data_IF_933549621866
#
_entry.id   IF_933549621866
#
_cell.length_a   1.000
_cell.length_b   1.000
_cell.length_c   1.000
_cell.angle_alpha   90.00
_cell.angle_beta   90.00
_cell.angle_gamma   90.00
#
_symmetry.space_group_name_H-M   'P 1'
#
loop_
_entity.id
_entity.type
_entity.pdbx_description
1 polymer ?
#
# COMPACT_ATOMS: atom_id res chain seq x y z
N UNK A 1 4.55 -33.33 -31.64
CA UNK A 1 3.54 -32.87 -30.03
C UNK A 1 3.63 -30.83 -30.56
N UNK A 2 4.38 -30.56 -30.57
CA UNK A 2 4.67 -28.87 -30.41
C UNK A 2 4.23 -28.21 -31.57
N UNK A 3 3.17 -28.54 -32.53
CA UNK A 3 2.65 -27.81 -33.97
C UNK A 3 1.04 -27.44 -33.58
N UNK A 4 0.39 -28.32 -32.02
CA UNK A 4 -0.89 -28.37 -31.92
C UNK A 4 -1.04 -26.83 -31.33
N UNK A 5 0.53 -26.37 -30.31
CA UNK A 5 0.12 -25.38 -29.54
C UNK A 5 -0.29 -23.84 -30.06
N UNK A 6 0.21 -23.94 -31.19
CA UNK A 6 0.34 -22.33 -32.21
C UNK A 6 -0.89 -22.54 -33.09
N UNK A 7 -1.69 -23.31 -33.07
CA UNK A 7 -3.17 -22.40 -34.02
C UNK A 7 -3.74 -21.70 -33.85
N UNK A 8 -4.59 -21.16 -34.70
CA UNK A 8 -5.06 -19.78 -34.15
C UNK A 8 -6.40 -20.08 -32.81
N UNK A 9 -6.54 -21.26 -33.31
CA UNK A 9 -7.94 -21.57 -32.78
C UNK A 9 -7.54 -22.02 -31.48
N UNK A 10 -6.30 -22.59 -30.86
CA UNK A 10 -6.04 -23.20 -30.19
C UNK A 10 -5.49 -22.14 -29.17
N UNK A 11 -4.61 -21.32 -29.77
CA UNK A 11 -4.80 -19.38 -29.03
C UNK A 11 -6.09 -19.11 -28.75
N UNK A 12 -6.99 -18.38 -29.29
CA UNK A 12 -8.18 -18.60 -28.88
C UNK A 12 -8.84 -19.07 -27.72
N UNK A 13 -8.58 -20.50 -27.69
CA UNK A 13 -9.37 -21.42 -26.69
C UNK A 13 -8.58 -21.05 -25.55
N UNK A 14 -7.23 -20.88 -25.39
CA UNK A 14 -6.36 -20.83 -24.51
C UNK A 14 -6.78 -19.43 -23.56
N UNK A 15 -7.03 -18.32 -24.93
CA UNK A 15 -7.66 -16.78 -23.98
C UNK A 15 -8.65 -17.09 -23.63
N UNK A 16 -9.39 -17.29 -23.92
CA UNK A 16 -11.11 -17.54 -23.70
C UNK A 16 -11.07 -18.21 -22.25
N UNK A 17 -10.36 -19.06 -22.29
CA UNK A 17 -9.95 -19.83 -20.95
C UNK A 17 -9.12 -19.43 -19.91
N UNK A 18 -8.40 -18.53 -20.20
CA UNK A 18 -7.78 -17.43 -19.39
C UNK A 18 -8.83 -16.19 -18.90
N UNK A 19 -9.58 -15.71 -19.49
CA UNK A 19 -10.70 -15.38 -19.23
C UNK A 19 -11.70 -15.43 -18.23
N UNK A 20 -12.16 -16.81 -18.79
CA UNK A 20 -12.86 -17.42 -17.80
C UNK A 20 -12.92 -17.84 -16.57
N UNK A 21 -11.61 -18.16 -16.06
CA UNK A 21 -10.76 -18.13 -15.19
C UNK A 21 -10.52 -16.94 -14.17
N UNK A 22 -10.10 -16.21 -15.04
CA UNK A 22 -9.93 -14.88 -14.38
C UNK A 22 -11.59 -14.15 -13.85
N UNK A 23 -12.04 -14.35 -14.66
CA UNK A 23 -13.48 -13.81 -14.10
C UNK A 23 -13.90 -14.71 -12.56
N UNK A 24 -13.77 -15.99 -13.40
CA UNK A 24 -14.16 -16.76 -12.15
C UNK A 24 -13.23 -17.01 -10.62
N UNK A 25 -12.26 -16.37 -10.45
CA UNK A 25 -11.24 -15.64 -9.63
C UNK A 25 -11.82 -14.22 -9.04
N UNK A 26 -12.38 -13.26 -9.99
CA UNK A 26 -12.55 -11.74 -9.85
C UNK A 26 -13.97 -11.84 -8.83
N UNK A 27 -14.98 -12.59 -9.68
CA UNK A 27 -16.45 -12.57 -9.92
C UNK A 27 -16.95 -12.13 -8.22
N UNK A 28 -16.30 -13.35 -7.50
CA UNK A 28 -16.58 -13.44 -6.18
C UNK A 28 -16.14 -12.50 -5.06
N UNK A 29 -14.94 -11.51 -5.55
CA UNK A 29 -14.52 -10.41 -4.66
C UNK A 29 -15.32 -8.96 -5.53
N UNK A 30 -15.72 -9.14 -6.38
CA UNK A 30 -16.75 -8.37 -7.15
C UNK A 30 -18.19 -8.50 -6.40
N UNK A 31 -18.91 -9.91 -6.34
CA UNK A 31 -20.08 -9.65 -5.60
C UNK A 31 -20.19 -9.16 -3.99
N UNK A 32 -19.01 -9.70 -3.07
CA UNK A 32 -18.37 -9.10 -2.25
C UNK A 32 -18.54 -7.77 -2.30
N UNK A 33 -17.77 -6.74 -2.85
CA UNK A 33 -18.26 -5.64 -2.88
C UNK A 33 -19.06 -4.93 -3.24
N UNK A 34 -19.79 -5.38 -3.96
CA UNK A 34 -21.12 -5.03 -4.85
C UNK A 34 -22.16 -5.98 -4.54
N UNK A 35 -22.95 -6.16 -3.31
CA UNK A 35 -24.19 -7.47 -3.35
C UNK A 35 -24.95 -7.36 -4.30
N UNK A 36 -25.27 -5.86 -4.76
CA UNK A 36 -26.20 -4.95 -5.28
C UNK A 36 -26.35 -6.33 -7.14
N UNK A 37 -24.97 -6.48 -7.24
CA UNK A 37 -24.91 -6.87 -8.90
C UNK A 37 -25.53 -8.46 -8.93
N UNK A 38 -26.08 -8.98 -7.53
CA UNK A 38 -26.48 -10.17 -7.41
C UNK A 38 -27.85 -10.15 -6.99
N UNK A 39 -28.25 -8.92 -6.89
CA UNK A 39 -29.79 -8.72 -6.57
C UNK A 39 -29.68 -8.82 -4.68
N UNK A 40 -28.69 -8.37 -3.86
CA UNK A 40 -28.42 -8.22 -2.05
C UNK A 40 -28.18 -6.78 -2.09
N UNK A 41 -28.22 -6.76 -0.50
CA UNK A 41 -27.84 -5.54 -0.26
C UNK A 41 -26.59 -5.25 0.64
N UNK A 42 -26.23 -6.59 1.51
CA UNK A 42 -25.23 -6.40 2.21
C UNK A 42 -24.38 -7.80 2.30
N UNK A 43 -23.41 -7.44 2.31
CA UNK A 43 -22.04 -8.79 2.57
C UNK A 43 -21.25 -8.70 3.95
N UNK A 44 -21.45 -9.92 4.55
CA UNK A 44 -20.22 -10.00 5.13
C UNK A 44 -19.62 -11.80 5.76
N UNK A 45 -18.00 -11.47 6.30
CA UNK A 45 -17.31 -12.25 6.47
C UNK A 45 -17.55 -13.07 7.77
N UNK A 46 -17.90 -14.37 7.35
CA UNK A 46 -18.33 -15.46 8.62
C UNK A 46 -16.86 -15.43 9.14
N UNK A 47 -17.38 -15.08 11.15
CA UNK A 47 -15.75 -15.00 12.17
C UNK A 47 -15.87 -16.03 13.10
N UNK A 48 -17.37 -16.94 13.18
CA UNK A 48 -17.42 -17.88 14.40
C UNK A 48 -17.58 -19.59 13.23
N UNK A 49 -17.96 -20.50 13.92
CA UNK A 49 -18.10 -21.35 13.70
C UNK A 49 -19.82 -22.10 14.20
N UNK A 50 -20.31 -20.73 14.33
CA UNK A 50 -21.84 -21.56 14.82
C UNK A 50 -22.69 -21.59 13.52
N UNK A 51 -22.63 -21.90 12.74
CA UNK A 51 -23.36 -21.91 11.39
C UNK A 51 -22.32 -23.22 10.24
N UNK A 52 -21.75 -23.87 10.86
CA UNK A 52 -21.19 -24.71 10.38
C UNK A 52 -21.60 -25.93 10.73
N UNK A 53 -21.83 -27.21 9.62
CA UNK A 53 -21.06 -27.18 8.39
C UNK A 53 -21.94 -26.57 7.13
N UNK A 54 -23.03 -25.65 7.41
CA UNK A 54 -23.54 -24.95 6.17
C UNK A 54 -22.89 -23.81 5.49
N UNK A 55 -22.20 -22.58 7.17
CA UNK A 55 -21.94 -21.82 6.39
C UNK A 55 -20.01 -21.53 7.44
N UNK A 56 -19.26 -21.73 6.91
CA UNK A 56 -17.71 -21.72 8.11
C UNK A 56 -16.81 -20.72 8.05
N UNK A 57 -16.39 -20.59 9.17
CA UNK A 57 -15.33 -19.36 9.35
C UNK A 57 -14.94 -19.34 8.32
N UNK A 58 -14.28 -17.75 7.25
CA UNK A 58 -13.53 -17.14 6.48
C UNK A 58 -14.86 -17.54 5.08
N UNK A 59 -16.20 -18.02 5.46
CA UNK A 59 -16.91 -17.85 4.22
C UNK A 59 -17.15 -16.13 3.93
N UNK A 60 -18.01 -15.84 2.98
CA UNK A 60 -18.56 -14.86 3.03
C UNK A 60 -20.18 -14.62 2.57
N UNK A 61 -21.38 -14.55 3.28
CA UNK A 61 -22.76 -14.48 3.70
C UNK A 61 -23.18 -13.10 2.46
N UNK A 62 -23.63 -13.39 1.40
CA UNK A 62 -24.44 -12.13 0.87
C UNK A 62 -25.94 -12.41 1.22
N UNK A 63 -26.45 -10.96 1.63
CA UNK A 63 -27.64 -11.16 2.58
C UNK A 63 -28.83 -9.86 1.40
N UNK A 64 -29.95 -9.98 1.79
CA UNK A 64 -30.79 -9.33 0.76
C UNK A 64 -32.02 -8.97 1.64
N UNK A 65 -31.99 -7.84 1.75
CA UNK A 65 -33.17 -7.57 2.57
C UNK A 65 -34.93 -8.49 2.09
N UNK A 66 -35.26 -8.62 2.71
CA UNK A 66 -36.67 -9.35 3.07
C UNK A 66 -37.96 -9.01 3.74
N UNK A 67 -38.85 -8.59 3.61
CA UNK A 67 -40.29 -8.61 4.22
C UNK A 67 -40.06 -8.98 5.33
N UNK A 68 -40.08 -9.19 6.58
CA UNK A 68 -40.10 -9.84 8.09
C UNK A 68 -41.21 -10.86 7.57
N UNK A 69 -42.38 -10.44 7.50
CA UNK A 69 -43.32 -11.30 6.98
C UNK A 69 -43.35 -12.87 6.36
N UNK A 70 -42.44 -12.69 5.49
CA UNK A 70 -41.97 -13.50 4.60
C UNK A 70 -41.03 -14.52 5.29
N UNK A 71 -40.54 -14.25 6.27
CA UNK A 71 -39.41 -15.35 7.07
C UNK A 71 -40.16 -16.67 7.62
N UNK A 72 -39.20 -17.89 6.88
CA UNK A 72 -39.96 -18.82 7.33
C UNK A 72 -39.36 -19.81 8.30
N UNK A 73 -39.56 -20.70 8.91
CA UNK A 73 -38.69 -21.44 9.80
C UNK A 73 -37.63 -22.17 8.45
N UNK A 74 -36.20 -21.99 8.89
CA UNK A 74 -35.06 -22.97 8.25
C UNK A 74 -34.46 -21.70 7.24
N UNK A 75 -34.86 -20.49 7.35
CA UNK A 75 -34.10 -19.30 6.81
C UNK A 75 -33.19 -18.87 7.53
N UNK A 76 -31.72 -19.05 6.71
CA UNK A 76 -30.75 -18.46 7.59
C UNK A 76 -30.95 -16.59 7.61
N UNK A 77 -30.76 -16.02 8.52
CA UNK A 77 -30.84 -14.93 9.06
C UNK A 77 -29.90 -13.65 9.02
N UNK A 78 -29.85 -12.81 8.99
CA UNK A 78 -28.58 -11.81 9.98
C UNK A 78 -29.78 -11.04 10.13
N UNK A 79 -28.79 -10.55 11.29
CA UNK A 79 -29.82 -9.55 12.66
C UNK A 79 -28.56 -8.56 13.86
N UNK A 80 -29.21 -7.69 14.01
CA UNK A 80 -28.63 -7.07 15.33
C UNK A 80 -29.24 -7.46 16.46
N UNK A 81 -28.33 -7.61 17.85
CA UNK A 81 -28.88 -7.72 18.88
C UNK A 81 -28.63 -6.38 19.96
N UNK A 82 -29.55 -6.08 20.53
CA UNK A 82 -29.34 -5.22 21.58
C UNK A 82 -28.73 -4.05 20.79
N UNK A 83 -27.93 -3.27 20.85
CA UNK A 83 -27.21 -1.88 21.12
C UNK A 83 -25.55 -2.64 20.26
N UNK A 84 -25.67 -4.20 20.21
CA UNK A 84 -24.32 -4.29 19.22
C UNK A 84 -24.41 -3.72 17.70
N UNK A 85 -23.30 -3.27 17.16
CA UNK A 85 -23.30 -2.80 16.02
C UNK A 85 -22.93 -4.29 15.28
N UNK A 86 -21.86 -5.35 15.87
CA UNK A 86 -22.09 -6.57 15.10
C UNK A 86 -23.19 -7.34 14.66
N UNK A 87 -23.24 -7.49 13.26
CA UNK A 87 -24.74 -8.73 13.13
C UNK A 87 -24.28 -9.84 13.25
N UNK A 88 -25.13 -10.81 14.06
CA UNK A 88 -25.47 -12.61 13.93
C UNK A 88 -26.23 -13.13 12.39
N UNK A 89 -25.56 -13.81 11.99
CA UNK A 89 -26.17 -15.08 11.27
C UNK A 89 -26.69 -15.86 11.88
N UNK A 90 -27.88 -16.51 11.82
CA UNK A 90 -27.84 -17.63 12.60
C UNK A 90 -29.59 -18.31 11.66
N UNK A 91 -29.68 -19.75 11.82
CA UNK A 91 -31.11 -20.10 11.14
C UNK A 91 -32.34 -19.86 12.00
N UNK A 92 -33.40 -19.48 11.50
CA UNK A 92 -34.57 -19.49 12.65
C UNK A 92 -35.31 -20.86 12.88
N UNK A 93 -35.63 -21.08 13.47
CA UNK A 93 -35.65 -22.56 14.30
C UNK A 93 -37.78 -22.06 14.75
N UNK A 94 -38.37 -20.89 14.80
CA UNK A 94 -39.29 -20.75 15.17
C UNK A 94 -39.94 -19.30 14.42
N UNK A 95 -40.97 -18.97 14.30
CA UNK A 95 -41.95 -17.13 13.99
C UNK A 95 -42.32 -17.12 14.95
N UNK A 96 -43.06 -16.34 16.22
CA UNK A 96 -43.63 -15.65 16.83
C UNK A 96 -44.58 -14.53 16.50
N UNK A 97 -45.74 -14.67 16.85
CA UNK A 97 -46.41 -12.93 16.66
C UNK A 97 -46.65 -12.81 15.41
N UNK A 98 -47.35 -11.61 15.48
CA UNK A 98 -47.95 -11.24 14.30
C UNK A 98 -47.34 -9.36 14.02
N UNK A 99 -47.41 -9.10 13.19
CA UNK A 99 -47.22 -7.30 12.55
C UNK A 99 -46.30 -6.41 13.56
N UNK A 100 -46.31 -5.82 14.35
CA UNK A 100 -45.51 -5.12 15.39
C UNK A 100 -44.68 -5.87 16.42
N UNK A 101 -45.52 -7.34 16.67
CA UNK A 101 -44.85 -7.73 17.64
C UNK A 101 -44.20 -9.45 17.23
N UNK A 102 -44.23 -9.32 15.73
CA UNK A 102 -43.17 -10.42 14.85
C UNK A 102 -42.02 -10.70 15.35
N UNK A 103 -41.88 -11.46 15.91
CA UNK A 103 -40.07 -11.62 16.34
C UNK A 103 -39.62 -13.25 16.28
N UNK A 104 -38.92 -14.06 15.85
CA UNK A 104 -37.86 -14.61 15.65
C UNK A 104 -37.12 -15.61 16.35
N UNK A 105 -37.36 -16.43 16.70
CA UNK A 105 -36.41 -17.74 17.64
C UNK A 105 -35.21 -18.21 16.26
N UNK A 106 -34.26 -17.99 16.74
CA UNK A 106 -33.15 -18.39 16.15
C UNK A 106 -31.92 -19.51 16.91
N UNK A 107 -31.25 -19.90 15.96
CA UNK A 107 -30.35 -21.21 16.69
C UNK A 107 -29.09 -21.23 15.79
N UNK A 108 -28.06 -21.38 16.05
CA UNK A 108 -26.76 -21.43 15.03
C UNK A 108 -26.54 -23.14 14.72
N UNK A 109 -26.65 -23.51 13.57
CA UNK A 109 -26.35 -24.52 13.18
C UNK A 109 -25.57 -25.41 14.07
N UNK A 110 -24.57 -25.51 14.45
CA UNK A 110 -23.42 -25.91 15.45
C UNK A 110 -23.72 -26.09 16.81
N UNK A 111 -24.55 -25.00 17.31
CA UNK A 111 -24.97 -24.68 18.98
C UNK A 111 -25.90 -25.77 19.85
N UNK A 112 -25.45 -25.67 20.91
CA UNK A 112 -27.02 -26.89 21.57
C UNK A 112 -28.02 -26.49 21.73
N UNK A 113 -28.38 -25.22 21.60
CA UNK A 113 -30.01 -24.90 22.11
C UNK A 113 -29.88 -23.35 21.41
N UNK A 114 -31.12 -23.07 21.33
CA UNK A 114 -31.61 -21.54 20.58
C UNK A 114 -30.58 -20.65 21.33
N UNK A 115 -30.85 -19.70 20.35
CA UNK A 115 -30.55 -18.24 21.11
C UNK A 115 -30.75 -17.94 22.33
N UNK A 116 -30.28 -17.07 22.97
CA UNK A 116 -31.03 -16.54 24.21
C UNK A 116 -32.13 -15.21 23.54
N UNK A 117 -33.10 -15.47 23.73
CA UNK A 117 -34.49 -14.15 23.50
C UNK A 117 -34.63 -13.91 21.85
N UNK A 118 -35.93 -13.70 21.60
CA UNK A 118 -36.48 -13.82 19.91
C UNK A 118 -36.03 -12.72 19.84
N UNK A 119 -35.38 -12.55 18.50
CA UNK A 119 -35.21 -11.41 17.45
C UNK A 119 -36.05 -10.44 16.97
N UNK A 120 -36.37 -9.35 17.17
CA UNK A 120 -37.74 -8.65 16.67
C UNK A 120 -37.71 -8.16 15.05
N UNK A 121 -38.96 -8.26 14.08
CA UNK A 121 -38.39 -8.46 13.38
C UNK A 121 -37.72 -6.82 12.66
N UNK A 122 -37.65 -5.54 13.83
CA UNK A 122 -37.34 -4.48 13.40
C UNK A 122 -35.44 -4.72 13.22
N UNK A 123 -35.65 -5.40 13.94
CA UNK A 123 -33.95 -6.19 13.77
C UNK A 123 -33.38 -7.04 12.92
N UNK A 124 -33.99 -6.81 11.79
CA UNK A 124 -33.79 -8.10 10.79
C UNK A 124 -32.91 -7.23 9.73
N UNK A 125 -32.21 -8.04 9.34
CA UNK A 125 -30.83 -7.39 8.69
C UNK A 125 -31.25 -7.58 6.66
N UNK A 126 -31.51 -9.38 7.24
CA UNK A 126 -32.02 -9.47 5.76
C UNK A 126 -31.65 -11.33 6.02
N UNK A 127 -32.22 -12.02 4.45
CA UNK A 127 -31.50 -13.48 4.53
C UNK A 127 -30.25 -13.41 3.80
N UNK A 128 -29.78 -14.53 4.08
CA UNK A 128 -28.46 -15.16 3.46
C UNK A 128 -29.03 -15.48 2.33
N UNK A 129 -28.52 -15.33 0.99
CA UNK A 129 -29.51 -15.73 -0.57
C UNK A 129 -27.99 -16.36 -0.98
N UNK A 130 -26.72 -16.14 -1.04
CA UNK A 130 -25.63 -16.79 -1.39
C UNK A 130 -24.65 -17.13 0.13
N UNK A 131 -23.78 -17.96 -0.22
CA UNK A 131 -22.36 -18.17 0.29
C UNK A 131 -21.32 -18.48 -0.49
N UNK A 132 -19.86 -18.05 -0.60
CA UNK A 132 -18.98 -17.73 -1.31
C UNK A 132 -17.85 -18.51 -0.24
N UNK A 133 -17.34 -19.67 -0.14
CA UNK A 133 -16.66 -20.37 0.37
C UNK A 133 -15.36 -19.74 0.18
N UNK A 134 -13.95 -19.37 1.40
CA UNK A 134 -13.07 -19.22 1.76
C UNK A 134 -12.56 -17.94 1.22
N UNK A 135 -13.64 -16.91 0.61
CA UNK A 135 -12.78 -15.70 -0.18
C UNK A 135 -13.04 -14.81 1.16
N UNK A 136 -13.35 -15.07 2.41
CA UNK A 136 -13.62 -13.88 3.38
C UNK A 136 -11.98 -13.86 4.19
N UNK A 137 -11.50 -14.98 3.49
CA UNK A 137 -9.63 -14.99 4.51
C UNK A 137 -8.98 -14.37 3.59
N UNK A 138 -9.01 -14.24 1.93
CA UNK A 138 -8.19 -13.47 1.68
C UNK A 138 -8.87 -12.08 1.74
N UNK A 139 -10.07 -11.36 2.07
CA UNK A 139 -10.71 -10.53 2.20
C UNK A 139 -9.73 -9.67 3.76
N UNK A 140 -10.09 -10.57 4.83
CA UNK A 140 -9.48 -10.36 5.69
C UNK A 140 -8.28 -9.87 6.08
N UNK A 141 -6.85 -10.96 4.83
CA UNK A 141 -6.13 -10.96 5.10
C UNK A 141 -5.63 -8.81 4.34
N UNK A 142 -6.35 -9.55 3.30
CA UNK A 142 -5.65 -7.63 2.35
C UNK A 142 -6.27 -6.37 3.24
N UNK A 143 -7.17 -6.75 3.95
CA UNK A 143 -7.33 -5.70 5.46
C UNK A 143 -6.18 -5.32 6.42
N UNK A 144 -5.16 -6.17 6.46
CA UNK A 144 -4.30 -6.68 7.53
C UNK A 144 -3.06 -5.18 6.25
N UNK A 145 -1.88 -4.71 7.18
CA UNK A 145 -0.99 -4.38 6.52
C UNK A 145 0.11 -4.94 5.45
N UNK A 146 0.12 -6.60 6.17
CA UNK A 146 1.16 -6.80 5.24
C UNK A 146 0.33 -7.92 4.15
N UNK A 147 -1.06 -7.92 4.14
CA UNK A 147 -1.35 -8.13 3.18
C UNK A 147 -2.12 -6.95 2.15
N UNK A 148 -2.25 -5.87 2.23
CA UNK A 148 -2.18 -4.67 1.59
C UNK A 148 -0.68 -4.43 1.19
N UNK A 149 0.54 -4.26 1.51
CA UNK A 149 1.41 -4.78 0.99
C UNK A 149 1.90 -5.37 -0.12
N UNK A 150 1.20 -6.57 0.51
CA UNK A 150 1.64 -8.11 -0.53
C UNK A 150 0.83 -7.99 -2.11
N UNK A 151 -0.63 -7.34 -1.82
CA UNK A 151 -1.51 -7.56 -2.65
C UNK A 151 -2.27 -6.55 -3.25
N UNK A 152 -1.37 -5.59 -2.52
CA UNK A 152 -1.52 -4.10 -3.65
C UNK A 152 -0.12 -3.33 -3.74
N UNK A 153 0.48 -2.86 -2.91
CA UNK A 153 1.78 -2.23 -2.98
C UNK A 153 3.05 -2.79 -3.58
N UNK A 154 3.33 -4.11 -3.67
CA UNK A 154 4.00 -5.23 -4.50
C UNK A 154 4.21 -5.41 -5.73
N UNK A 155 2.55 -5.28 -6.24
CA UNK A 155 2.65 -5.40 -7.67
C UNK A 155 2.25 -4.99 -8.00
N UNK A 156 2.40 -3.32 -7.96
CA UNK A 156 2.00 -1.80 -8.64
C UNK A 156 3.23 -1.38 -8.31
N UNK A 157 3.66 -1.49 -7.19
CA UNK A 157 5.13 -0.67 -7.13
C UNK A 157 6.12 -1.72 -8.23
N UNK A 158 6.25 -2.77 -8.30
CA UNK A 158 6.72 -3.72 -9.66
C UNK A 158 6.64 -3.18 -10.66
N UNK A 159 5.50 -3.01 -11.07
CA UNK A 159 4.83 -2.63 -12.68
C UNK A 159 5.35 -0.83 -12.81
N UNK A 160 5.27 -0.17 -11.58
CA UNK A 160 5.57 0.96 -12.07
C UNK A 160 7.66 0.57 -11.73
N UNK A 161 8.23 0.05 -11.58
CA UNK A 161 9.94 0.01 -11.44
C UNK A 161 9.53 -1.01 -13.31
N UNK A 162 9.46 -1.55 -13.18
CA UNK A 162 9.46 -2.00 -15.19
C UNK A 162 9.12 -0.93 -15.98
N UNK A 163 8.20 -0.16 -15.87
CA UNK A 163 8.02 1.09 -16.55
C UNK A 163 9.30 2.31 -15.90
N UNK A 164 9.76 2.46 -15.44
CA UNK A 164 10.69 3.19 -14.93
C UNK A 164 12.37 2.78 -15.76
N UNK A 165 12.20 1.59 -15.36
CA UNK A 165 13.31 0.70 -16.27
C UNK A 165 13.16 1.05 -17.58
N UNK A 166 11.99 0.66 -18.37
CA UNK A 166 12.01 0.72 -19.81
C UNK A 166 12.26 1.91 -20.46
N UNK A 167 12.00 3.15 -19.72
CA UNK A 167 12.30 4.39 -19.83
C UNK A 167 13.84 4.53 -20.21
N UNK A 168 14.77 4.46 -18.58
CA UNK A 168 16.18 4.53 -18.88
C UNK A 168 16.65 3.84 -19.46
N UNK A 169 16.20 2.34 -19.94
CA UNK A 169 17.18 2.12 -20.76
C UNK A 169 16.92 2.00 -22.41
N UNK A 170 15.91 2.59 -22.99
CA UNK A 170 15.07 3.14 -24.29
C UNK A 170 16.31 4.08 -25.15
N UNK A 171 16.42 4.80 -23.84
CA UNK A 171 17.35 5.76 -24.06
C UNK A 171 18.75 5.66 -24.66
N UNK A 172 19.70 4.31 -24.71
CA UNK A 172 20.97 3.95 -24.47
C UNK A 172 20.63 2.94 -26.10
N UNK A 173 19.89 2.90 -26.58
CA UNK A 173 19.80 1.99 -28.22
C UNK A 173 19.50 3.20 -28.95
N UNK A 174 19.41 4.47 -28.94
CA UNK A 174 18.62 5.35 -29.56
C UNK A 174 20.47 6.23 -29.98
N UNK A 175 21.27 5.94 -29.69
CA UNK A 175 22.74 6.74 -30.28
C UNK A 175 23.37 6.08 -31.09
N UNK A 176 22.41 5.23 -31.71
CA UNK A 176 23.91 4.36 -32.70
C UNK A 176 23.68 4.34 -34.61
N UNK A 177 22.58 5.60 -34.79
CA UNK A 177 22.56 5.55 -36.15
C UNK A 177 23.32 6.64 -36.65
N UNK A 178 25.06 6.74 -36.77
CA UNK A 178 25.92 7.11 -37.19
C UNK A 178 25.71 7.71 -38.65
N UNK A 179 25.88 9.51 -38.83
CA UNK A 179 25.81 9.81 -40.22
C UNK A 179 26.44 9.44 -41.20
N UNK A 180 26.02 9.43 -42.29
CA UNK A 180 26.79 9.04 -43.32
C UNK A 180 28.58 9.89 -43.57
N UNK A 181 29.50 9.93 -43.16
CA UNK A 181 30.35 10.32 -43.29
C UNK A 181 30.12 11.26 -45.23
N UNK A 182 30.32 12.70 -44.76
CA UNK A 182 30.70 13.81 -46.46
C UNK A 182 32.14 13.60 -46.19
N UNK A 183 32.89 13.69 -47.40
CA UNK A 183 34.15 14.12 -47.73
C UNK A 183 34.63 15.53 -47.89
N UNK A 184 35.65 15.68 -47.35
CA UNK A 184 36.63 16.79 -47.15
C UNK A 184 37.13 17.21 -48.87
N UNK A 185 36.41 18.89 -48.74
CA UNK A 185 36.84 19.11 -50.20
C UNK A 185 37.69 20.80 -49.86
N UNK A 186 38.59 20.51 -50.38
CA UNK A 186 39.65 21.50 -50.22
C UNK A 186 39.96 22.84 -49.70
N UNK A 187 40.83 23.39 -48.58
CA UNK A 187 40.66 25.31 -48.63
C UNK A 187 41.16 25.66 -50.24
N UNK A 188 40.68 26.98 -50.47
CA UNK A 188 41.81 27.61 -50.86
C UNK A 188 42.12 29.70 -50.59
N UNK A 189 42.91 30.12 -50.53
CA UNK A 189 43.10 31.32 -49.95
C UNK A 189 42.57 32.18 -51.03
N UNK A 190 42.51 33.90 -50.41
CA UNK A 190 43.11 34.81 -50.69
C UNK A 190 41.43 36.04 -51.03
N UNK A 191 42.36 37.04 -49.59
CA UNK A 191 41.96 38.68 -50.04
C UNK A 191 41.36 39.41 -49.73
N UNK A 192 40.59 40.18 -49.06
CA UNK A 192 40.43 41.41 -49.01
C UNK A 192 39.44 42.33 -48.61
N UNK A 193 40.04 43.09 -47.53
CA UNK A 193 39.47 44.77 -47.49
C UNK A 193 38.92 44.88 -45.63
N UNK A 194 39.34 45.83 -45.40
CA UNK A 194 38.99 46.59 -43.87
C UNK A 194 37.69 47.55 -43.79
N UNK A 195 36.96 47.96 -42.86
CA UNK A 195 37.43 48.57 -42.37
C UNK A 195 36.20 49.29 -41.11
N UNK A 196 36.38 49.43 -39.81
CA UNK A 196 36.00 50.29 -38.69
C UNK A 196 35.23 49.20 -37.53
N UNK A 197 35.88 49.80 -36.90
CA UNK A 197 35.14 50.44 -35.41
C UNK A 197 34.47 49.99 -34.16
N UNK A 198 35.15 49.82 -32.91
CA UNK A 198 34.97 49.57 -31.59
C UNK A 198 33.73 50.32 -31.04
N UNK A 199 33.53 50.18 -30.15
CA UNK A 199 32.49 50.39 -28.74
C UNK A 199 31.96 49.66 -28.11
N UNK A 200 32.63 49.23 -26.60
CA UNK A 200 31.49 48.37 -25.51
C UNK A 200 30.52 48.77 -25.00
N UNK A 201 29.46 48.49 -25.26
CA UNK A 201 28.25 48.65 -24.04
C UNK A 201 27.71 46.81 -23.98
N UNK A 202 27.97 46.91 -22.84
CA UNK A 202 26.44 46.15 -21.83
C UNK A 202 26.16 46.69 -20.53
N UNK A 203 25.04 46.41 -19.88
CA UNK A 203 23.80 45.98 -20.37
C UNK A 203 22.57 47.17 -20.41
N UNK A 204 21.61 46.48 -20.77
CA UNK A 204 20.08 47.12 -20.10
C UNK A 204 19.14 45.96 -20.30
N UNK A 205 18.43 45.55 -19.30
CA UNK A 205 17.67 44.92 -19.47
C UNK A 205 16.22 45.69 -20.06
N UNK A 206 15.48 45.40 -21.36
CA UNK A 206 14.33 45.01 -21.27
C UNK A 206 13.12 43.66 -21.85
N UNK A 207 12.75 43.24 -20.82
CA UNK A 207 11.00 42.37 -21.10
C UNK A 207 10.81 42.80 -21.97
N UNK A 208 10.89 41.68 -23.46
CA UNK A 208 9.62 41.62 -24.61
C UNK A 208 8.58 40.20 -24.20
N UNK A 209 7.71 39.95 -24.85
CA UNK A 209 7.24 39.47 -24.17
C UNK A 209 6.20 38.28 -25.63
N UNK A 210 6.16 37.74 -25.42
CA UNK A 210 5.16 36.72 -26.72
C UNK A 210 6.02 36.34 -27.51
N UNK A 211 6.42 34.97 -27.62
CA UNK A 211 6.70 34.17 -29.44
C UNK A 211 7.19 33.02 -28.95
N UNK A 212 6.89 32.21 -27.73
CA UNK A 212 7.76 31.21 -27.75
C UNK A 212 7.18 29.51 -27.18
N UNK A 213 7.27 28.48 -28.09
CA UNK A 213 6.40 27.42 -28.22
C UNK A 213 6.09 27.16 -26.74
N UNK A 214 5.13 26.30 -26.97
CA UNK A 214 4.58 26.23 -25.14
C UNK A 214 5.42 24.82 -24.54
N UNK A 215 6.17 24.80 -24.65
CA UNK A 215 7.45 24.23 -23.44
C UNK A 215 7.60 24.08 -22.10
N UNK A 216 7.28 23.27 -21.05
CA UNK A 216 7.34 23.32 -19.76
C UNK A 216 8.49 23.73 -19.29
N UNK A 217 8.81 25.01 -18.77
CA UNK A 217 9.78 25.22 -18.01
C UNK A 217 10.73 24.15 -17.07
N UNK A 218 12.52 23.97 -17.10
CA UNK A 218 12.64 22.94 -16.60
C UNK A 218 12.81 23.54 -15.11
N UNK A 219 12.59 24.76 -14.53
CA UNK A 219 12.48 24.92 -13.37
C UNK A 219 10.84 24.90 -12.91
N UNK A 220 10.35 24.87 -13.61
CA UNK A 220 8.49 24.30 -12.91
C UNK A 220 8.83 22.81 -13.22
N UNK A 221 8.65 21.83 -13.56
CA UNK A 221 9.00 20.82 -13.54
C UNK A 221 9.64 20.32 -12.25
N UNK A 222 10.88 20.97 -12.14
CA UNK A 222 11.52 20.97 -10.61
C UNK A 222 10.86 21.43 -9.42
N UNK A 223 10.21 22.44 -9.71
CA UNK A 223 9.50 22.71 -8.40
C UNK A 223 8.21 22.40 -8.17
N UNK A 224 7.34 21.43 -9.31
CA UNK A 224 6.55 20.45 -8.95
C UNK A 224 7.08 19.62 -8.51
N UNK A 225 8.31 18.51 -8.89
CA UNK A 225 8.90 17.56 -7.81
C UNK A 225 9.02 17.67 -6.87
N UNK A 226 9.50 18.80 -6.11
CA UNK A 226 9.74 19.44 -5.09
C UNK A 226 8.61 19.24 -4.36
N UNK A 227 7.26 19.30 -4.74
CA UNK A 227 5.83 19.92 -4.03
C UNK A 227 5.70 18.22 -3.54
N UNK A 228 5.95 17.76 -4.57
CA UNK A 228 5.34 16.04 -5.26
C UNK A 228 6.50 15.61 -3.49
N UNK A 229 7.68 15.99 -3.63
CA UNK A 229 8.55 14.54 -2.85
C UNK A 229 8.04 15.11 -1.80
N UNK A 230 7.77 16.53 -0.99
CA UNK A 230 6.69 17.00 0.16
C UNK A 230 5.81 16.15 0.60
N UNK A 231 4.91 16.27 -0.24
CA UNK A 231 3.24 15.79 -0.31
C UNK A 231 2.99 14.17 -0.18
N UNK A 232 3.87 13.49 -1.22
CA UNK A 232 3.59 11.85 -1.14
C UNK A 232 4.14 11.28 -0.55
N UNK A 233 5.18 11.27 0.44
CA UNK A 233 5.10 10.63 2.20
C UNK A 233 3.99 10.54 2.83
N UNK A 234 3.53 11.56 2.22
CA UNK A 234 1.85 12.15 3.83
C UNK A 234 1.18 11.56 3.08
N UNK A 235 0.48 11.42 1.74
CA UNK A 235 -0.06 10.81 0.76
C UNK A 235 -0.37 9.32 1.49
N UNK A 236 1.09 8.48 1.01
CA UNK A 236 1.38 7.51 1.51
C UNK A 236 1.06 6.88 2.99
N UNK A 237 1.54 7.88 3.87
CA UNK A 237 1.09 7.29 5.42
C UNK A 237 -0.28 7.78 5.47
N UNK A 238 -1.17 8.58 4.54
CA UNK A 238 -2.89 8.65 5.10
C UNK A 238 -3.25 7.55 4.57
N UNK A 239 -2.21 7.08 3.01
CA UNK A 239 -3.58 5.87 2.40
C UNK A 239 -2.81 4.13 3.33
N UNK A 240 -1.78 4.37 4.47
CA UNK A 240 -1.31 3.59 5.14
C UNK A 240 -2.36 3.29 6.10
N UNK A 241 -2.61 4.11 7.09
CA UNK A 241 -3.27 4.79 7.98
C UNK A 241 -5.44 4.28 7.63
N UNK A 242 -5.52 4.44 6.27
CA UNK A 242 -7.19 4.79 6.11
C UNK A 242 -7.36 4.04 5.31
N UNK A 243 -6.43 3.33 4.37
CA UNK A 243 -6.79 2.07 3.88
C UNK A 243 -8.33 2.53 3.04
N UNK A 244 -8.71 3.47 2.61
CA UNK A 244 -9.96 3.82 2.13
C UNK A 244 -9.51 3.77 0.75
N UNK A 245 -10.18 3.49 -0.69
CA UNK A 245 -9.78 4.49 -2.14
C UNK A 245 -9.40 4.98 -2.50
N UNK A 246 -10.07 6.11 -1.90
CA UNK A 246 -9.99 7.66 -2.22
C UNK A 246 -8.07 7.74 -1.37
N UNK A 247 -8.11 7.77 -0.43
CA UNK A 247 -6.73 7.98 -0.13
C UNK A 247 -5.85 7.03 -0.92
N UNK A 248 -5.84 5.85 -1.06
CA UNK A 248 -4.49 4.85 -1.86
C UNK A 248 -4.85 5.19 -3.31
N UNK A 249 -6.25 5.96 -4.25
CA UNK A 249 -6.00 6.42 -5.09
C UNK A 249 -5.11 7.72 -5.33
N UNK A 250 -5.34 8.59 -4.20
CA UNK A 250 -4.45 9.93 -4.00
C UNK A 250 -3.20 9.45 -3.92
N UNK A 251 -2.46 8.39 -3.00
CA UNK A 251 -1.20 8.51 -2.75
C UNK A 251 -0.59 8.00 -3.70
N UNK A 252 -1.26 7.09 -5.09
CA UNK A 252 -0.78 6.32 -6.43
C UNK A 252 -0.61 7.34 -7.34
N UNK A 253 -1.47 8.82 -7.31
CA UNK A 253 -1.50 9.62 -7.96
C UNK A 253 -0.59 10.71 -7.76
N UNK A 254 -0.28 11.24 -6.58
CA UNK A 254 1.42 11.54 -6.04
C UNK A 254 2.24 10.85 -6.68
N UNK A 255 2.26 9.92 -5.86
CA UNK A 255 3.76 9.23 -6.39
C UNK A 255 3.90 8.90 -7.96
N UNK A 256 2.77 8.42 -8.65
CA UNK A 256 3.26 8.71 -10.36
C UNK A 256 3.54 9.94 -10.74
N UNK A 257 2.91 11.25 -10.79
CA UNK A 257 3.07 11.97 -10.84
C UNK A 257 4.89 12.90 -10.44
N UNK A 258 5.11 12.14 -9.33
CA UNK A 258 6.44 12.76 -8.73
C UNK A 258 7.21 12.03 -9.41
N UNK A 259 7.24 10.17 -9.95
CA UNK A 259 8.16 9.83 -10.49
C UNK A 259 8.16 10.71 -12.33
N UNK A 260 7.18 10.83 -12.72
CA UNK A 260 7.05 11.78 -13.73
C UNK A 260 7.89 12.77 -13.67
N UNK A 261 7.78 13.61 -12.92
CA UNK A 261 7.97 14.68 -12.57
C UNK A 261 9.53 14.85 -12.51
N UNK A 262 9.81 13.90 -11.76
CA UNK A 262 11.67 13.66 -11.54
C UNK A 262 12.18 13.09 -12.73
N UNK A 263 11.34 12.13 -13.32
CA UNK A 263 12.11 11.33 -14.98
C UNK A 263 11.96 12.25 -15.71
N UNK A 264 11.44 13.56 -16.04
CA UNK A 264 11.19 14.93 -16.89
C UNK A 264 12.67 15.66 -16.54
N UNK A 265 12.85 15.64 -15.21
CA UNK A 265 13.39 16.90 -14.55
C UNK A 265 14.86 16.36 -14.52
N UNK A 266 15.06 15.38 -13.73
CA UNK A 266 16.42 15.11 -13.93
C UNK A 266 17.68 14.99 -15.02
N UNK A 267 17.30 14.53 -16.34
CA UNK A 267 17.88 14.55 -17.44
C UNK A 267 17.67 15.89 -17.84
N UNK A 268 16.73 16.78 -17.79
CA UNK A 268 16.69 18.69 -18.08
C UNK A 268 17.35 19.22 -17.51
N UNK A 269 17.82 18.90 -16.15
CA UNK A 269 18.38 19.99 -14.98
C UNK A 269 19.80 19.92 -15.16
N UNK A 270 20.58 18.50 -15.85
CA UNK A 270 21.70 18.67 -16.51
C UNK A 270 22.71 18.22 -14.85
N UNK A 271 21.97 17.66 -13.81
CA UNK A 271 22.48 17.67 -12.56
C UNK A 271 23.19 16.45 -12.38
N UNK A 272 23.15 15.65 -13.46
CA UNK A 272 24.20 14.76 -13.59
C UNK A 272 25.31 14.68 -14.20
N UNK A 273 25.59 15.44 -15.15
CA UNK A 273 26.77 16.41 -15.81
C UNK A 273 28.32 16.41 -15.04
N UNK A 274 28.25 16.02 -14.04
CA UNK A 274 29.62 16.76 -13.52
C UNK A 274 30.66 15.25 -13.85
N UNK A 275 31.38 15.77 -15.33
CA UNK A 275 32.46 15.02 -15.66
C UNK A 275 33.76 15.73 -14.42
N UNK A 276 34.19 14.44 -14.28
CA UNK A 276 35.50 14.83 -12.95
C UNK A 276 36.81 15.67 -13.13
N UNK A 277 37.57 15.78 -11.93
CA UNK A 277 38.31 17.06 -12.21
C UNK A 277 39.61 16.73 -13.23
N UNK A 278 39.13 18.04 -13.96
CA UNK A 278 40.52 18.25 -15.03
C UNK A 278 41.91 18.53 -14.26
N UNK A 279 42.90 18.47 -14.48
CA UNK A 279 43.96 18.51 -13.57
C UNK A 279 43.98 19.89 -14.66
N UNK A 280 44.37 21.01 -13.13
CA UNK A 280 45.16 21.86 -13.68
C UNK A 280 46.65 21.86 -13.29
N UNK A 281 47.69 21.70 -13.98
CA UNK A 281 48.96 22.15 -13.99
C UNK A 281 49.06 23.38 -13.46
N UNK A 282 49.91 23.45 -11.97
CA UNK A 282 50.41 25.00 -11.80
C UNK A 282 51.95 24.47 -11.35
N UNK A 283 52.87 25.20 -12.23
CA UNK A 283 54.33 24.83 -11.73
C UNK A 283 54.76 25.43 -10.09
N UNK A 284 56.19 24.34 -9.78
CA UNK A 284 56.88 24.69 -8.50
C UNK A 284 57.82 25.60 -8.94
N UNK A 285 58.79 26.04 -8.26
CA UNK A 285 59.97 25.49 -7.76
C UNK A 285 60.12 25.60 -6.40
N UNK A 286 60.65 25.14 -5.80
CA UNK A 286 61.98 24.43 -5.04
C UNK A 286 62.48 25.57 -3.92
N UNK A 287 62.40 25.74 -3.05
CA UNK A 287 63.70 25.50 -1.49
C UNK A 287 63.75 25.41 -0.85
N UNK A 288 65.18 24.49 -0.93
CA UNK A 288 65.82 23.47 0.58
C UNK A 288 66.35 24.57 1.25
N UNK A 289 66.20 23.73 2.82
CA UNK A 289 66.95 24.03 3.64
C UNK A 289 66.69 23.82 4.89
N UNK A 290 66.95 22.51 5.64
CA UNK A 290 68.48 22.21 6.34
C UNK A 290 68.56 21.94 7.69
N UNK A 291 68.99 20.73 8.30
CA UNK A 291 69.42 20.52 9.89
C UNK A 291 69.14 21.12 10.63
N UNK A 292 69.29 19.78 11.85
CA UNK A 292 69.19 20.21 13.32
C UNK A 292 68.79 19.41 14.36
N UNK A 293 69.39 19.57 15.27
CA UNK A 293 68.88 17.92 15.88
C UNK A 293 68.74 18.81 17.62
N UNK A 294 67.97 18.16 18.16
CA UNK A 294 68.39 17.99 19.79
C UNK A 294 67.55 18.43 21.29
N UNK A 295 67.80 18.17 22.38
CA UNK A 295 67.10 18.06 23.23
C UNK A 295 66.20 18.55 24.22
N UNK A 296 65.52 17.50 25.23
CA UNK A 296 64.81 17.48 26.00
C UNK A 296 65.01 18.95 27.21
N UNK A 297 63.83 19.12 28.04
CA UNK A 297 63.28 17.83 29.37
C UNK A 297 62.02 18.73 29.57
N UNK A 298 61.61 17.37 30.52
CA UNK A 298 60.36 18.47 31.97
C UNK A 298 59.08 17.84 31.85
N UNK A 299 58.46 16.69 32.78
CA UNK A 299 57.40 16.16 33.06
C UNK A 299 56.24 16.91 33.47
N UNK A 300 55.30 16.34 33.31
CA UNK A 300 54.16 16.13 34.75
C UNK A 300 52.77 15.25 34.67
N UNK A 301 52.72 14.44 35.32
CA UNK A 301 51.64 13.51 35.90
C UNK A 301 50.88 13.14 34.82
N UNK A 302 50.79 11.88 34.97
CA UNK A 302 49.47 10.71 34.86
C UNK A 302 49.19 10.22 36.19
N UNK A 303 48.33 9.21 36.19
CA UNK A 303 47.52 7.91 35.78
C UNK A 303 45.73 8.21 35.16
N UNK A 304 45.39 7.53 34.59
CA UNK A 304 44.96 6.19 34.24
C UNK A 304 44.33 5.46 34.91
N UNK A 305 42.86 5.02 34.73
CA UNK A 305 42.01 3.97 35.10
C UNK A 305 41.95 2.92 33.67
N UNK A 306 42.31 1.82 34.23
CA UNK A 306 42.28 0.44 33.08
C UNK A 306 40.92 -0.26 33.74
N UNK A 307 40.75 -0.82 32.80
CA UNK A 307 39.79 -2.10 33.08
C UNK A 307 39.83 -3.16 34.12
N UNK A 308 38.77 -3.92 34.22
CA UNK A 308 38.94 -5.39 33.91
C UNK A 308 38.43 -6.12 35.19
N UNK A 309 37.30 -7.10 34.69
CA UNK A 309 37.24 -8.49 35.16
C UNK A 309 37.15 -8.94 36.77
N UNK A 310 35.46 -9.83 36.79
CA UNK A 310 35.61 -11.14 37.11
C UNK A 310 34.92 -11.27 38.58
N UNK A 311 34.38 -12.18 39.21
CA UNK A 311 33.70 -13.65 38.64
C UNK A 311 33.02 -14.04 40.41
N UNK A 312 32.07 -14.64 40.03
CA UNK A 312 31.34 -15.45 41.18
C UNK A 312 31.01 -15.48 42.78
N UNK A 313 29.92 -15.48 43.62
CA UNK A 313 29.85 -17.00 43.85
C UNK A 313 28.46 -16.88 44.00
N UNK A 314 27.48 -18.05 43.95
CA UNK A 314 26.42 -19.04 44.67
C UNK A 314 25.83 -18.59 45.90
N UNK A 315 24.56 -18.91 46.14
CA UNK A 315 23.89 -19.84 47.53
C UNK A 315 22.46 -19.24 47.53
N UNK A 316 21.65 -20.54 47.22
CA UNK A 316 20.65 -21.09 47.93
C UNK A 316 19.19 -20.94 48.09
N UNK A 317 18.11 -21.83 47.80
CA UNK A 317 17.00 -21.86 47.95
C UNK A 317 16.21 -21.70 49.34
N UNK A 318 14.63 -21.98 49.50
CA UNK A 318 13.68 -21.84 48.86
C UNK A 318 12.61 -21.17 49.83
N UNK A 319 11.35 -21.38 48.85
CA UNK A 319 9.58 -21.32 49.32
C UNK A 319 9.18 -19.87 50.66
N UNK A 320 7.59 -19.22 49.68
CA UNK A 320 6.85 -19.89 50.45
C UNK A 320 5.39 -19.67 49.67
N UNK A 321 4.33 -20.37 50.18
CA UNK A 321 3.00 -20.90 49.14
C UNK A 321 1.87 -19.74 49.32
N UNK A 322 0.83 -20.32 48.54
CA UNK A 322 -0.11 -19.33 48.49
C UNK A 322 -1.20 -18.87 49.43
N UNK A 323 -2.30 -18.30 49.45
CA UNK A 323 -3.66 -18.62 49.58
C UNK A 323 -4.56 -17.87 48.91
N UNK A 324 -5.53 -18.66 48.24
CA UNK A 324 -6.35 -17.48 47.37
C UNK A 324 -7.68 -17.29 48.38
N UNK A 325 -8.51 -16.08 48.03
CA UNK A 325 -9.66 -15.74 48.78
C UNK A 325 -10.77 -15.84 48.12
N UNK A 326 -11.67 -16.38 48.19
CA UNK A 326 -13.50 -16.41 48.35
C UNK A 326 -14.10 -16.94 49.33
N UNK A 327 -14.66 -16.62 49.55
CA UNK A 327 -16.01 -17.03 49.64
C UNK A 327 -17.22 -16.40 49.66
N UNK A 328 -18.02 -15.94 49.27
CA UNK A 328 -19.72 -16.12 48.86
C UNK A 328 -20.50 -15.37 49.72
N UNK A 329 -21.99 -15.77 49.71
CA UNK A 329 -22.83 -15.03 49.09
C UNK A 329 -23.98 -13.92 50.69
N UNK A 330 -24.38 -12.91 50.64
CA UNK A 330 -25.49 -12.51 51.46
C UNK A 330 -27.07 -13.12 51.10
N UNK A 331 -27.52 -14.00 52.45
CA UNK A 331 -28.73 -13.87 52.81
C UNK A 331 -29.35 -12.88 53.13
N UNK A 332 -30.41 -12.44 52.74
CA UNK A 332 -31.34 -11.32 52.84
C UNK A 332 -32.84 -11.94 52.92
N UNK A 333 -33.09 -12.50 54.31
CA UNK A 333 -34.82 -12.87 54.29
C UNK A 333 -35.24 -11.94 54.40
N UNK A 334 -36.83 -11.96 53.59
CA UNK A 334 -38.23 -11.17 54.40
C UNK A 334 -38.87 -12.06 54.55
N UNK A 335 -39.34 -12.25 55.89
CA UNK A 335 -40.97 -12.61 56.05
C UNK A 335 -41.90 -11.59 56.16
N UNK A 336 -42.77 -11.83 55.52
CA UNK A 336 -44.50 -11.15 56.19
C UNK A 336 -45.45 -11.80 55.53
N UNK A 337 -46.21 -12.61 55.68
CA UNK A 337 -47.63 -12.24 56.45
C UNK A 337 -48.79 -11.75 54.81
N UNK A 338 -49.25 -12.37 54.41
CA UNK A 338 -51.14 -12.90 54.52
C UNK A 338 -51.38 -13.86 53.15
#
# INVERSE_FOLDING_TARGET
>A
MTKLLTSPRTKRAANVLGIVLLIAVVAPFAVFAVPEVVGADESFVVLTASMTPAIAPGDVVIVAERDPTAIAEGDVITFVRGTSDVPVTHRVIGVSGEGAALAFETMGDANEGPDPGLVPAGNLVGVVTLTIPWIGYVIQFAGTRAGFVALVMLPFGLLAATEVWSIVRDRGESGGQAPATVEPVESTDGAGVEVAAATDAEPASTADAAGGSGGVSVDAVGGAAAVLAAVTPYAVYVAFELRTAVAIAVAVAAATLLLGALAAWIPASGVLDRSGPSAAETDAPAAAADGGVSETDGGADAPATDAGEREVDAVDHPDREIPATTPAPADGAAEADR
#
